data_IF_866640021486
#
_entry.id   IF_866640021486
#
_cell.length_a   1.000
_cell.length_b   1.000
_cell.length_c   1.000
_cell.angle_alpha   90.00
_cell.angle_beta   90.00
_cell.angle_gamma   90.00
#
_symmetry.space_group_name_H-M   'P 1'
#
loop_
_entity.id
_entity.type
_entity.pdbx_description
1 polymer ?
#
# COMPACT_ATOMS: atom_id res chain seq x y z
N UNK A 1 29.87 3.30 14.78
CA UNK A 1 28.73 3.59 13.55
C UNK A 1 28.19 2.86 12.56
N UNK A 2 28.24 1.60 13.56
CA UNK A 2 27.61 0.66 12.72
C UNK A 2 26.45 -0.05 13.37
N UNK A 3 25.70 1.03 14.50
CA UNK A 3 24.27 0.75 15.06
C UNK A 3 23.35 1.56 13.83
N UNK A 4 23.43 1.92 13.05
CA UNK A 4 22.40 3.12 12.28
C UNK A 4 21.90 2.10 11.27
N UNK A 5 21.41 1.00 10.68
CA UNK A 5 21.39 0.16 9.48
C UNK A 5 20.21 -0.79 10.14
N UNK A 6 19.58 -1.11 11.55
CA UNK A 6 18.69 -2.14 11.50
C UNK A 6 17.35 -1.33 11.60
N UNK A 7 16.34 -2.08 11.14
CA UNK A 7 15.22 -1.51 11.14
C UNK A 7 15.34 -1.47 12.98
N UNK A 8 14.56 -0.31 13.41
CA UNK A 8 14.65 -0.71 14.87
C UNK A 8 13.00 -1.31 15.29
N UNK A 9 13.01 -1.89 16.62
CA UNK A 9 12.19 -2.52 16.89
C UNK A 9 10.65 -2.02 16.12
N UNK A 10 10.80 -0.47 16.58
CA UNK A 10 9.19 0.02 16.61
C UNK A 10 9.10 -0.33 14.71
N UNK A 11 10.01 0.36 13.94
CA UNK A 11 9.36 0.33 12.45
C UNK A 11 8.93 -1.51 12.17
N UNK A 12 9.84 -2.14 12.91
CA UNK A 12 9.45 -3.11 12.20
C UNK A 12 8.31 -3.83 11.92
N UNK A 13 7.98 -3.35 13.94
CA UNK A 13 6.46 -3.92 14.39
C UNK A 13 5.01 -3.18 13.39
N UNK A 14 5.19 -1.73 13.14
CA UNK A 14 5.08 -1.17 12.55
C UNK A 14 4.47 -1.68 11.41
N UNK A 15 5.47 -1.70 10.52
CA UNK A 15 5.56 -2.53 8.97
C UNK A 15 4.82 -3.91 9.16
N UNK A 16 5.09 -4.58 10.48
CA UNK A 16 4.20 -5.79 10.54
C UNK A 16 2.91 -5.49 10.49
N UNK A 17 2.30 -4.64 11.42
CA UNK A 17 0.94 -4.35 11.06
C UNK A 17 0.29 -3.84 10.08
N UNK A 18 1.24 -2.83 9.73
CA UNK A 18 0.99 -2.29 8.71
C UNK A 18 0.50 -3.44 7.14
N UNK A 19 1.87 -4.45 7.35
CA UNK A 19 1.84 -5.61 6.40
C UNK A 19 0.04 -6.45 6.66
N UNK A 20 -0.05 -6.81 7.85
CA UNK A 20 -0.99 -7.63 8.26
C UNK A 20 -2.60 -6.85 7.40
N UNK A 21 -2.26 -5.60 7.74
CA UNK A 21 -3.85 -4.90 7.68
C UNK A 21 -3.75 -4.74 5.70
N UNK A 22 -2.68 -4.69 5.34
CA UNK A 22 -2.80 -4.83 3.64
C UNK A 22 -3.09 -5.87 3.30
N UNK A 23 -2.85 -6.96 3.79
CA UNK A 23 -2.62 -8.39 3.27
C UNK A 23 -4.59 -8.56 3.84
N UNK A 24 -5.15 -8.19 4.81
CA UNK A 24 -6.30 -8.80 5.63
C UNK A 24 -7.18 -8.05 5.16
N UNK A 25 -7.11 -6.52 4.18
CA UNK A 25 -7.97 -6.19 3.23
C UNK A 25 -7.95 -6.11 1.92
N UNK A 26 -6.79 -6.54 1.39
CA UNK A 26 -6.37 -6.91 -0.12
C UNK A 26 -7.11 -8.49 -0.12
N UNK A 27 -7.21 -9.12 0.66
CA UNK A 27 -7.88 -10.77 0.58
C UNK A 27 -9.14 -10.29 0.16
N UNK A 28 -9.77 -9.51 1.76
CA UNK A 28 -11.19 -9.21 1.70
C UNK A 28 -11.62 -8.94 0.57
N UNK A 29 -11.17 -8.05 -0.10
CA UNK A 29 -11.45 -7.01 -1.83
C UNK A 29 -11.31 -7.85 -2.75
N UNK A 30 -10.04 -8.51 -2.63
CA UNK A 30 -9.91 -9.73 -4.15
C UNK A 30 -11.00 -10.78 -4.05
N UNK A 31 -11.20 -11.52 -3.07
CA UNK A 31 -12.45 -12.64 -2.95
C UNK A 31 -13.59 -11.65 -3.02
N UNK A 32 -13.75 -10.94 -2.61
CA UNK A 32 -15.44 -9.77 -3.17
C UNK A 32 -15.35 -9.49 -4.51
N UNK A 33 -14.75 -9.53 -4.85
CA UNK A 33 -14.25 -8.97 -6.92
C UNK A 33 -14.33 -10.49 -7.32
N UNK A 34 -13.73 -11.31 -7.28
CA UNK A 34 -13.80 -12.43 -7.59
C UNK A 34 -14.96 -13.26 -7.51
N UNK A 35 -15.86 -13.39 -6.35
CA UNK A 35 -17.25 -13.57 -6.19
C UNK A 35 -17.94 -12.61 -7.08
N UNK A 36 -17.72 -11.74 -7.13
CA UNK A 36 -18.77 -10.71 -8.36
C UNK A 36 -18.25 -10.96 -9.54
N UNK A 37 -17.20 -11.76 -9.95
CA UNK A 37 -16.88 -11.24 -11.65
C UNK A 37 -17.80 -12.87 -11.85
N UNK A 38 -17.96 -14.20 -11.52
CA UNK A 38 -18.68 -15.19 -11.21
C UNK A 38 -20.07 -15.22 -11.46
N UNK A 39 -20.93 -13.91 -11.21
CA UNK A 39 -21.80 -13.90 -10.93
C UNK A 39 -22.78 -13.97 -9.29
N UNK A 40 -21.67 -14.24 -8.78
CA UNK A 40 -21.89 -14.51 -7.71
C UNK A 40 -22.21 -13.21 -7.01
N UNK A 41 -23.39 -13.10 -5.57
CA UNK A 41 -23.76 -12.42 -5.03
C UNK A 41 -22.78 -11.83 -3.69
N UNK A 42 -21.80 -10.60 -3.34
CA UNK A 42 -21.04 -10.77 -2.64
C UNK A 42 -21.83 -10.42 -1.08
N UNK A 43 -21.47 -11.27 -0.19
CA UNK A 43 -22.33 -11.44 1.33
C UNK A 43 -22.59 -9.81 1.82
N UNK A 44 -23.72 -9.90 2.04
CA UNK A 44 -24.89 -8.43 2.77
C UNK A 44 -23.78 -8.21 3.87
N UNK A 45 -22.60 -8.14 4.67
CA UNK A 45 -21.57 -7.83 5.12
C UNK A 45 -20.62 -7.05 4.86
N UNK A 46 -20.28 -7.39 3.42
CA UNK A 46 -19.33 -6.58 2.81
C UNK A 46 -20.47 -5.47 2.50
N UNK A 47 -20.28 -4.69 2.97
CA UNK A 47 -20.98 -3.45 2.72
C UNK A 47 -20.66 -2.21 1.99
N UNK A 48 -21.00 -1.01 1.83
CA UNK A 48 -20.23 -0.59 0.42
C UNK A 48 -19.28 0.22 0.47
N UNK A 49 -18.39 -0.23 2.08
CA UNK A 49 -17.23 0.51 2.42
C UNK A 49 -15.91 -0.29 1.58
N UNK A 50 -15.92 -1.95 1.48
CA UNK A 50 -15.33 -2.53 0.46
C UNK A 50 -15.58 -2.75 -0.57
N UNK A 51 -14.62 -1.81 -1.82
CA UNK A 51 -14.50 -2.42 -3.07
C UNK A 51 -14.29 -3.75 -3.61
N UNK A 52 -14.96 -3.83 -4.65
CA UNK A 52 -15.72 -5.47 -5.32
C UNK A 52 -13.96 -5.37 -6.18
N UNK A 53 -12.66 -5.35 -5.81
CA UNK A 53 -11.72 -4.61 -6.89
C UNK A 53 -11.01 -5.77 -6.74
N UNK A 54 -10.84 -6.60 -7.93
CA UNK A 54 -9.33 -8.06 -7.95
C UNK A 54 -8.27 -7.20 -7.66
N UNK A 55 -8.30 -6.06 -8.67
CA UNK A 55 -6.54 -5.50 -9.06
C UNK A 55 -6.25 -4.90 -7.74
N UNK A 56 -7.43 -3.89 -7.25
CA UNK A 56 -6.90 -3.81 -5.92
C UNK A 56 -6.48 -4.64 -5.01
N UNK A 57 -7.66 -5.29 -4.63
CA UNK A 57 -6.99 -5.98 -3.79
C UNK A 57 -5.62 -7.46 -4.21
N UNK A 58 -5.72 -7.23 -5.30
CA UNK A 58 -4.36 -8.31 -5.72
C UNK A 58 -2.75 -7.09 -5.30
N UNK A 59 -3.35 -5.72 -5.50
CA UNK A 59 -1.86 -4.81 -5.11
C UNK A 59 -1.83 -4.67 -3.83
N UNK A 60 -2.81 -4.74 -3.40
CA UNK A 60 -2.99 -4.69 -1.55
C UNK A 60 -2.27 -5.85 -0.56
N UNK A 61 -2.60 -7.01 -1.36
CA UNK A 61 -2.14 -8.32 -1.04
C UNK A 61 -0.27 -8.52 -1.49
N UNK A 62 -0.01 -7.64 -2.33
CA UNK A 62 1.17 -7.40 -2.89
C UNK A 62 2.22 -6.62 -1.93
N UNK A 63 1.43 -5.33 -1.72
CA UNK A 63 1.99 -4.57 -0.89
C UNK A 63 2.19 -4.77 1.22
N UNK A 64 1.09 -5.60 1.46
CA UNK A 64 1.25 -5.96 2.55
C UNK A 64 2.50 -7.49 2.52
N UNK A 65 2.30 -8.19 1.91
CA UNK A 65 3.64 -9.47 1.78
C UNK A 65 4.67 -8.28 1.96
N UNK A 66 5.02 -7.36 0.51
CA UNK A 66 6.67 -6.53 1.39
C UNK A 66 6.49 -5.89 2.32
N UNK A 67 5.80 -5.37 3.08
CA UNK A 67 5.66 -4.84 4.79
C UNK A 67 6.44 -6.31 5.18
N UNK A 68 5.28 -7.64 5.22
CA UNK A 68 5.71 -8.75 6.40
C UNK A 68 7.06 -9.10 5.73
N UNK A 69 7.89 -8.80 4.71
CA UNK A 69 9.07 -8.96 4.35
C UNK A 69 10.17 -8.41 4.49
N UNK A 70 9.66 -6.86 5.12
CA UNK A 70 10.56 -5.90 5.26
C UNK A 70 11.28 -6.37 6.78
N UNK A 71 10.10 -6.89 7.81
CA UNK A 71 10.79 -8.13 8.93
C UNK A 71 11.09 -8.52 8.90
N UNK A 72 11.09 -10.09 8.24
CA UNK A 72 11.54 -11.33 8.04
C UNK A 72 13.00 -11.17 7.88
N UNK A 73 13.28 -10.40 6.83
CA UNK A 73 14.65 -10.46 5.61
C UNK A 73 15.62 -10.33 6.78
N UNK A 74 16.57 -11.71 6.80
CA UNK A 74 17.80 -11.50 7.41
C UNK A 74 18.94 -10.57 6.95
N UNK A 75 19.04 -10.73 5.61
CA UNK A 75 19.88 -9.02 5.53
C UNK A 75 19.68 -7.91 5.30
N UNK A 76 20.28 -7.07 5.92
CA UNK A 76 19.98 -5.49 6.19
C UNK A 76 19.44 -4.33 5.24
N UNK A 77 20.17 -4.93 3.85
CA UNK A 77 19.55 -3.98 2.90
C UNK A 77 18.69 -4.65 2.20
N UNK A 78 18.19 -5.96 2.15
CA UNK A 78 17.38 -6.31 1.63
C UNK A 78 15.63 -5.37 2.19
N UNK A 79 15.97 -5.66 3.65
CA UNK A 79 14.65 -5.01 5.08
C UNK A 79 14.41 -3.94 4.16
N UNK A 80 15.42 -2.79 3.90
CA UNK A 80 14.74 -1.52 3.90
C UNK A 80 14.46 -1.02 2.40
N UNK A 81 15.02 -2.16 1.56
CA UNK A 81 14.45 -2.33 0.22
C UNK A 81 13.24 -2.87 0.04
N UNK A 82 12.33 -3.41 0.38
CA UNK A 82 11.17 -4.32 1.34
C UNK A 82 10.49 -3.17 1.63
N UNK A 83 10.72 -2.48 2.26
CA UNK A 83 10.32 -1.60 3.01
C UNK A 83 9.58 -0.20 1.78
N UNK A 84 10.60 0.47 1.37
CA UNK A 84 10.77 1.37 0.54
C UNK A 84 10.07 0.90 -1.00
N UNK A 85 10.05 -0.28 -1.48
CA UNK A 85 9.15 -0.59 -2.40
C UNK A 85 7.54 -1.24 -2.03
N UNK A 86 7.43 -1.08 -0.52
CA UNK A 86 6.08 -1.40 -0.09
C UNK A 86 5.40 -0.14 0.22
N UNK A 87 6.03 0.86 0.77
CA UNK A 87 6.01 2.42 0.92
C UNK A 87 5.60 2.96 -0.49
N UNK A 88 6.26 2.54 -1.54
CA UNK A 88 5.99 3.61 -2.79
C UNK A 88 4.81 2.89 -3.56
N UNK A 89 4.63 1.61 -3.63
CA UNK A 89 3.40 0.72 -3.87
C UNK A 89 2.56 1.28 -3.73
N UNK A 90 2.46 1.28 -2.04
CA UNK A 90 1.10 2.27 -1.39
C UNK A 90 0.70 3.59 -1.55
N UNK A 91 1.64 3.89 -1.70
CA UNK A 91 1.56 5.93 -2.44
C UNK A 91 1.24 5.69 -3.69
N UNK A 92 1.69 5.16 -4.89
CA UNK A 92 1.51 5.41 -6.08
C UNK A 92 0.06 5.00 -6.24
N UNK A 93 -0.51 3.78 -5.66
CA UNK A 93 -1.76 2.83 -5.60
C UNK A 93 -2.76 4.59 -4.73
N UNK A 94 -2.86 4.68 -3.94
CA UNK A 94 -3.57 5.71 -3.15
C UNK A 94 -3.43 6.74 -4.26
N UNK A 95 -2.81 7.58 -4.90
CA UNK A 95 -2.52 8.06 -5.65
C UNK A 95 -3.45 8.13 -7.20
N UNK A 96 -2.97 6.82 -7.58
CA UNK A 96 -3.87 6.38 -9.00
C UNK A 96 -5.15 6.37 -8.01
N UNK A 97 -6.02 5.98 -6.92
CA UNK A 97 -7.46 5.60 -6.78
C UNK A 97 -7.72 7.05 -7.10
N UNK A 98 -7.26 7.76 -6.10
CA UNK A 98 -7.39 9.33 -5.97
C UNK A 98 -7.51 10.27 -7.40
N UNK A 99 -6.92 10.31 -8.30
CA UNK A 99 -6.65 10.35 -9.50
C UNK A 99 -8.09 9.67 -9.84
N UNK A 100 -8.77 8.69 -9.83
CA UNK A 100 -9.83 8.06 -10.62
C UNK A 100 -11.28 8.62 -10.36
N UNK A 101 -11.14 8.53 -9.07
CA UNK A 101 -12.23 9.57 -8.21
C UNK A 101 -12.23 11.06 -8.48
N UNK A 102 -11.65 11.56 -9.04
CA UNK A 102 -11.31 12.77 -9.60
C UNK A 102 -11.93 13.00 -10.83
N UNK A 103 -11.74 11.91 -11.53
CA UNK A 103 -11.79 11.34 -12.87
C UNK A 103 -13.26 11.26 -12.67
N UNK A 104 -13.75 10.17 -12.11
CA UNK A 104 -15.51 10.27 -12.58
C UNK A 104 -15.98 11.27 -11.46
N UNK A 105 -15.61 12.12 -10.57
CA UNK A 105 -16.12 13.09 -10.65
C UNK A 105 -16.40 14.41 -11.25
N UNK A 106 -15.25 14.72 -12.16
CA UNK A 106 -15.01 15.56 -13.18
C UNK A 106 -16.32 15.00 -14.45
N UNK A 107 -16.41 13.74 -14.51
CA UNK A 107 -17.40 13.54 -15.55
C UNK A 107 -18.33 13.91 -15.12
N UNK A 108 -19.05 13.04 -13.87
CA UNK A 108 -20.62 13.57 -13.69
C UNK A 108 -21.00 14.69 -13.75
N UNK A 109 -19.94 15.93 -13.59
CA UNK A 109 -20.22 17.68 -13.88
C UNK A 109 -20.63 17.83 -15.07
N UNK A 110 -19.52 16.97 -15.92
CA UNK A 110 -19.68 17.36 -17.07
C UNK A 110 -20.63 16.69 -17.91
N UNK A 111 -21.73 15.15 -17.37
CA UNK A 111 -22.42 14.61 -18.16
C UNK A 111 -23.85 15.23 -17.02
N UNK A 112 -23.62 15.34 -15.83
CA UNK A 112 -24.81 15.73 -15.36
C UNK A 112 -25.37 14.44 -14.48
N UNK A 113 -24.91 13.63 -14.27
CA UNK A 113 -25.07 12.12 -13.66
C UNK A 113 -25.00 12.63 -12.06
N UNK A 114 -24.98 11.61 -11.50
CA UNK A 114 -25.02 11.54 -9.65
C UNK A 114 -24.28 10.44 -9.49
N UNK A 115 -22.74 11.24 -9.09
CA UNK A 115 -21.21 10.81 -8.64
C UNK A 115 -21.56 9.76 -7.10
N UNK A 116 -21.15 8.60 -7.80
CA UNK A 116 -21.23 7.27 -6.62
C UNK A 116 -19.64 7.91 -5.79
N UNK A 117 -19.55 9.15 -5.29
CA UNK A 117 -18.10 9.52 -4.76
C UNK A 117 -17.93 8.27 -3.49
N UNK A 118 -18.85 7.88 -2.92
CA UNK A 118 -18.47 7.09 -1.45
C UNK A 118 -17.88 5.84 -2.52
N UNK A 119 -18.47 5.08 -3.75
CA UNK A 119 -17.73 4.00 -3.83
C UNK A 119 -15.90 4.24 -4.71
N UNK A 120 -16.21 5.87 -4.97
CA UNK A 120 -14.63 6.06 -5.38
C UNK A 120 -13.67 6.48 -3.96
N UNK A 121 -14.25 6.53 -2.90
CA UNK A 121 -13.23 7.03 -1.53
C UNK A 121 -13.16 5.86 -1.15
N UNK A 122 -13.97 4.53 -0.66
CA UNK A 122 -13.68 3.40 -0.38
C UNK A 122 -12.67 2.83 -0.78
N UNK A 123 -11.90 3.27 -1.30
CA UNK A 123 -10.54 2.35 -1.77
C UNK A 123 -10.07 2.17 -0.22
N UNK A 124 -9.23 1.04 0.34
CA UNK A 124 -8.69 0.82 1.12
C UNK A 124 -7.03 1.47 0.99
N UNK A 125 -6.61 1.97 -0.28
CA UNK A 125 -5.15 1.97 -0.40
C UNK A 125 -5.41 3.71 -0.24
N UNK A 126 -6.35 4.23 -0.19
CA UNK A 126 -6.71 5.98 -0.02
C UNK A 126 -6.01 6.17 1.47
N UNK A 127 -6.90 5.35 2.02
CA UNK A 127 -7.02 5.14 3.80
C UNK A 127 -5.91 4.93 4.64
N UNK A 128 -5.17 3.90 3.48
CA UNK A 128 -3.75 3.04 4.50
C UNK A 128 -2.23 3.91 3.64
N UNK A 129 -2.28 5.34 3.16
CA UNK A 129 -1.43 6.26 2.51
C UNK A 129 -1.27 6.91 3.83
N UNK A 130 -1.99 8.07 4.63
CA UNK A 130 -1.24 8.75 5.92
C UNK A 130 -0.26 7.50 6.40
N UNK A 131 -0.39 6.34 7.37
CA UNK A 131 0.37 5.19 7.76
C UNK A 131 1.12 5.21 7.13
N UNK A 132 1.32 5.03 5.68
CA UNK A 132 2.38 4.68 4.89
C UNK A 132 3.14 5.81 4.55
N UNK A 133 3.05 6.86 4.94
CA UNK A 133 3.80 8.15 4.75
C UNK A 133 5.17 7.93 5.71
N UNK A 134 4.82 7.65 7.27
CA UNK A 134 6.24 7.65 7.54
C UNK A 134 7.25 6.56 7.94
N UNK A 135 6.96 5.32 7.10
CA UNK A 135 8.39 4.31 6.93
C UNK A 135 8.46 4.95 5.77
N UNK A 136 8.15 5.74 4.77
CA UNK A 136 8.58 5.98 3.23
C UNK A 136 9.76 7.06 3.32
N UNK A 137 9.34 8.02 4.35
CA UNK A 137 10.29 9.00 4.80
C UNK A 137 11.67 8.72 5.57
N UNK A 138 11.42 7.38 5.86
CA UNK A 138 12.47 6.88 7.09
C UNK A 138 13.30 5.71 5.98
N UNK A 139 12.90 5.02 5.43
CA UNK A 139 13.54 3.93 4.29
C UNK A 139 14.27 5.38 3.10
N UNK A 140 13.36 6.24 2.73
CA UNK A 140 14.41 7.01 1.79
C UNK A 140 15.12 7.79 2.20
N UNK A 141 15.57 7.83 3.99
CA UNK A 141 16.70 8.77 4.66
C UNK A 141 17.71 7.69 4.96
N UNK A 142 17.55 6.37 5.26
CA UNK A 142 18.13 5.81 5.07
C UNK A 142 18.80 5.13 3.90
N UNK A 143 18.13 4.90 2.69
CA UNK A 143 19.02 5.19 1.34
C UNK A 143 19.68 5.94 0.83
N UNK A 144 19.40 7.33 1.38
CA UNK A 144 20.52 8.60 0.81
C UNK A 144 21.69 8.45 1.56
N UNK A 145 21.50 8.02 3.04
CA UNK A 145 22.77 7.79 3.69
C UNK A 145 23.50 6.74 3.19
N UNK A 146 23.09 5.47 2.71
CA UNK A 146 23.92 4.57 2.10
C UNK A 146 24.58 4.86 0.85
N UNK A 147 23.55 5.69 0.07
CA UNK A 147 24.44 6.23 -1.13
C UNK A 147 25.76 7.29 -0.91
N UNK A 148 25.55 8.21 0.09
CA UNK A 148 26.79 8.69 0.79
C UNK A 148 27.85 8.06 1.37
N UNK A 149 28.11 6.70 1.86
CA UNK A 149 28.96 5.94 2.67
C UNK A 149 30.02 5.48 2.03
N UNK A 150 28.94 5.47 0.77
CA UNK A 150 29.93 4.08 -0.46
C UNK A 150 31.07 5.28 -1.54
N UNK A 151 31.45 6.35 -1.51
CA UNK A 151 32.54 6.80 -2.06
C UNK A 151 34.02 6.60 -2.15
N UNK A 152 34.21 5.61 -1.30
CA UNK A 152 35.81 4.97 -1.33
C UNK A 152 35.80 3.35 -1.25
N UNK A 153 35.36 2.72 -2.36
CA UNK A 153 35.80 1.22 -2.64
C UNK A 153 36.17 0.61 -3.96
N UNK A 154 36.13 1.75 -4.93
CA UNK A 154 36.75 1.51 -5.94
C UNK A 154 37.89 2.44 -6.45
N UNK A 155 38.96 2.50 -6.09
CA UNK A 155 40.38 2.70 -6.35
C UNK A 155 41.03 1.49 -6.67
#
# INVERSE_FOLDING_TARGET
>A
MAEALRLSRGVALYAGVLGVLYLAIGLIEFLSGLISYFGGSSPWWMSPWIPQDIFGGLSAMVIGLLYIASTTSWRRYESIGYLLVATLLSAVFAVLYLLIAGANGLDSLIVGEEWSWMEDISRSEIWLLPPSLPPLIISWRMAMRMKQAAPFSEA
#
